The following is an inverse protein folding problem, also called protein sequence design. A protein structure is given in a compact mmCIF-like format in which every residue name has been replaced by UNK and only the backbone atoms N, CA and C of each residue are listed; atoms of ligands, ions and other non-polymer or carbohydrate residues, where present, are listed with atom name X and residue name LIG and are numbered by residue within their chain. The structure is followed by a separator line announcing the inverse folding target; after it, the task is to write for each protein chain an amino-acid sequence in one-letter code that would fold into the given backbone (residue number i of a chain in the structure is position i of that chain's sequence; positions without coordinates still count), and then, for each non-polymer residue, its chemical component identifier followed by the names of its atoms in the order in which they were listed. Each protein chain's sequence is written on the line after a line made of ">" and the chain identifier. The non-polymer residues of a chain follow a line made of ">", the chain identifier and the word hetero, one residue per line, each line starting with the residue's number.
data_IF_921681908569
#
_entry.id   IF_921681908569
#
_cell.length_a   1.000
_cell.length_b   1.000
_cell.length_c   1.000
_cell.angle_alpha   90.00
_cell.angle_beta   90.00
_cell.angle_gamma   90.00
#
_symmetry.space_group_name_H-M   'P 1'
#
loop_
_entity.id
_entity.type
_entity.pdbx_description
1 polymer ?
#
# COMPACT_ATOMS: atom_id res chain seq x y z
N UNK A 1 20.00 -2.23 -32.33
CA UNK A 1 20.02 -2.05 -30.71
C UNK A 1 19.13 -3.18 -30.51
N UNK A 2 18.58 -4.24 -29.56
CA UNK A 2 17.40 -5.11 -29.29
C UNK A 2 16.41 -3.98 -28.44
N UNK A 3 15.37 -3.67 -28.95
CA UNK A 3 14.19 -2.89 -28.42
C UNK A 3 13.82 -4.18 -27.30
N UNK A 4 14.47 -3.38 -25.97
CA UNK A 4 14.09 -3.63 -24.23
C UNK A 4 12.51 -3.52 -24.47
N UNK A 5 12.03 -4.04 -24.05
CA UNK A 5 10.17 -3.80 -23.83
C UNK A 5 10.56 -3.45 -22.04
N UNK A 6 10.35 -2.25 -21.90
CA UNK A 6 10.84 -2.20 -20.25
C UNK A 6 9.78 -2.51 -19.97
N UNK A 7 9.69 -3.90 -18.92
CA UNK A 7 8.99 -4.51 -18.29
C UNK A 7 8.27 -3.69 -16.75
N UNK A 8 7.79 -2.16 -17.28
CA UNK A 8 6.98 -1.47 -16.77
C UNK A 8 5.83 -1.53 -16.13
N UNK A 9 5.44 -1.79 -14.84
CA UNK A 9 4.44 -1.95 -13.82
C UNK A 9 3.63 -0.93 -14.28
N UNK A 10 2.24 -1.49 -14.83
CA UNK A 10 1.92 0.06 -14.79
C UNK A 10 -0.22 -0.27 -14.20
N UNK A 11 -0.03 -1.25 -13.45
CA UNK A 11 -1.15 -1.10 -12.76
C UNK A 11 -1.16 -2.51 -11.46
N UNK A 12 -2.14 -2.94 -10.73
CA UNK A 12 -2.00 -3.87 -9.57
C UNK A 12 -3.48 -3.26 -9.91
N UNK A 13 -4.02 -5.28 -9.17
CA UNK A 13 -5.33 -5.30 -8.61
C UNK A 13 -5.39 -6.25 -7.39
N UNK A 14 -5.62 -5.54 -6.10
CA UNK A 14 -5.74 -6.72 -5.26
C UNK A 14 -7.06 -7.33 -4.97
N UNK A 15 -6.82 -8.45 -4.56
CA UNK A 15 -8.26 -9.52 -4.42
C UNK A 15 -8.59 -9.72 -2.99
N UNK A 16 -10.12 -10.31 -2.46
CA UNK A 16 -9.81 -10.45 -1.08
C UNK A 16 -11.13 -11.50 -1.07
N UNK A 17 -11.21 -12.34 -0.05
CA UNK A 17 -12.35 -12.93 0.20
C UNK A 17 -13.12 -12.52 0.98
N UNK A 18 -14.57 -12.36 0.61
CA UNK A 18 -15.56 -11.33 1.10
C UNK A 18 -15.99 -12.08 2.21
N UNK A 19 -16.55 -13.56 2.24
CA UNK A 19 -16.82 -14.40 2.98
C UNK A 19 -16.05 -15.44 3.11
N UNK A 20 -15.01 -14.82 3.84
CA UNK A 20 -13.55 -16.37 4.35
C UNK A 20 -14.06 -16.52 6.00
N UNK A 21 -14.98 -16.55 6.84
CA UNK A 21 -15.46 -17.30 7.58
C UNK A 21 -16.47 -18.36 7.31
N UNK A 22 -17.19 -18.12 5.85
CA UNK A 22 -18.33 -19.49 5.71
C UNK A 22 -16.97 -19.86 4.61
N UNK A 23 -16.23 -19.59 3.84
CA UNK A 23 -15.35 -20.46 2.89
C UNK A 23 -14.52 -21.45 4.18
N UNK A 24 -14.01 -20.89 4.96
CA UNK A 24 -13.69 -21.77 6.48
C UNK A 24 -14.50 -22.97 6.72
N UNK A 25 -15.46 -22.75 6.27
CA UNK A 25 -16.21 -23.58 7.09
C UNK A 25 -17.22 -24.47 5.50
N UNK A 26 -16.96 -24.35 4.79
CA UNK A 26 -16.73 -25.21 3.53
C UNK A 26 -17.55 -24.88 2.10
N UNK A 27 -17.89 -23.53 2.60
CA UNK A 27 -18.83 -22.64 1.65
C UNK A 27 -17.60 -22.02 0.50
N UNK A 28 -18.21 -22.18 -0.73
CA UNK A 28 -17.04 -21.41 -1.64
C UNK A 28 -17.01 -20.41 -1.98
N UNK A 29 -15.39 -20.02 -2.31
CA UNK A 29 -14.96 -18.45 -1.84
C UNK A 29 -15.17 -17.96 -3.05
N UNK A 30 -15.82 -16.26 -2.39
CA UNK A 30 -16.45 -15.62 -2.70
C UNK A 30 -15.05 -14.41 -3.19
N UNK A 31 -14.37 -14.47 -4.34
CA UNK A 31 -13.41 -13.80 -4.01
C UNK A 31 -13.69 -12.40 -4.97
N UNK A 32 -13.64 -11.11 -4.60
CA UNK A 32 -14.05 -9.64 -5.34
C UNK A 32 -12.89 -9.12 -5.09
N UNK A 33 -12.95 -8.41 -6.42
CA UNK A 33 -11.88 -6.81 -6.37
C UNK A 33 -12.12 -5.78 -4.77
N UNK A 34 -10.89 -5.95 -4.51
CA UNK A 34 -10.44 -4.99 -3.15
C UNK A 34 -10.26 -3.65 -3.59
N UNK A 35 -9.37 -3.26 -4.46
CA UNK A 35 -8.81 -2.24 -5.11
C UNK A 35 -8.45 -2.12 -6.32
N UNK A 36 -7.98 -1.21 -7.22
CA UNK A 36 -6.99 -1.34 -7.92
C UNK A 36 -5.84 -0.08 -7.59
N UNK A 37 -5.21 -0.27 -7.93
CA UNK A 37 -3.83 0.98 -6.84
C UNK A 37 -4.04 2.15 -7.79
N UNK A 38 -3.53 1.81 -8.82
CA UNK A 38 -3.86 3.16 -9.79
C UNK A 38 -4.64 4.00 -9.91
N UNK A 39 -6.35 3.13 -9.84
CA UNK A 39 -7.47 4.33 -9.56
C UNK A 39 -7.54 4.37 -7.81
N UNK A 40 -7.31 3.96 -7.05
CA UNK A 40 -6.96 4.24 -5.44
C UNK A 40 -6.28 5.61 -5.50
N UNK A 41 -5.33 5.39 -5.49
CA UNK A 41 -4.20 6.61 -5.38
C UNK A 41 -3.99 7.67 -6.36
N UNK A 42 -5.03 7.45 -7.42
CA UNK A 42 -4.51 8.46 -8.36
C UNK A 42 -2.99 8.85 -8.93
N UNK A 43 -2.00 7.70 -9.40
CA UNK A 43 -1.42 7.71 -9.69
C UNK A 43 -1.03 7.30 -11.25
N UNK A 44 -0.13 7.82 -11.97
CA UNK A 44 0.42 7.12 -13.53
C UNK A 44 0.67 5.91 -13.78
N UNK A 45 1.56 5.24 -12.96
CA UNK A 45 1.84 3.67 -13.25
C UNK A 45 2.63 3.22 -11.53
N UNK A 46 2.61 2.35 -11.46
CA UNK A 46 3.99 1.57 -10.43
C UNK A 46 5.04 1.86 -10.05
N UNK A 47 5.57 2.54 -10.74
CA UNK A 47 7.15 2.91 -11.32
C UNK A 47 7.72 3.70 -9.70
N UNK A 48 8.65 3.65 -10.05
CA UNK A 48 9.76 4.37 -8.59
C UNK A 48 8.93 6.08 -8.55
N UNK A 49 8.57 6.57 -9.60
CA UNK A 49 8.52 7.73 -9.10
C UNK A 49 7.17 8.39 -8.86
N UNK A 50 5.98 7.52 -9.79
CA UNK A 50 5.03 7.77 -8.87
C UNK A 50 5.14 7.00 -7.69
N UNK A 51 5.40 6.01 -7.49
CA UNK A 51 5.40 6.06 -5.82
C UNK A 51 5.97 7.02 -4.92
N UNK A 52 6.83 7.31 -5.41
CA UNK A 52 7.44 8.41 -4.66
C UNK A 52 6.85 9.56 -4.38
N UNK A 53 6.04 9.78 -5.36
CA UNK A 53 5.20 11.05 -5.38
C UNK A 53 3.80 10.15 -4.59
N UNK A 54 3.50 9.64 -4.20
CA UNK A 54 2.53 9.05 -3.79
C UNK A 54 2.87 8.76 -1.98
N UNK A 55 4.15 8.57 -2.00
CA UNK A 55 4.45 8.50 -0.42
C UNK A 55 4.47 10.00 -0.04
N UNK A 56 5.23 11.08 -0.17
CA UNK A 56 4.92 12.27 -0.40
C UNK A 56 3.48 12.86 -0.43
N UNK A 57 2.60 12.45 -0.80
CA UNK A 57 1.42 12.69 -0.78
C UNK A 57 0.54 12.20 0.36
N UNK A 58 0.84 11.45 1.14
CA UNK A 58 0.41 10.15 2.44
C UNK A 58 0.73 11.07 3.60
N UNK A 59 1.91 11.44 3.37
CA UNK A 59 2.91 12.92 4.68
C UNK A 59 1.86 14.24 4.92
N UNK A 60 0.87 14.56 4.15
CA UNK A 60 0.18 15.45 3.58
C UNK A 60 -1.20 15.81 3.98
N UNK A 61 -2.06 14.45 3.16
CA UNK A 61 -3.00 13.82 2.98
C UNK A 61 -3.78 13.18 4.05
N UNK A 62 -4.58 13.21 5.36
CA UNK A 62 -4.41 12.34 6.08
C UNK A 62 -5.79 11.70 5.98
N UNK A 63 -6.48 11.75 4.99
CA UNK A 63 -7.63 11.27 4.15
C UNK A 63 -7.57 10.31 3.43
N UNK A 64 -6.11 10.26 2.67
CA UNK A 64 -5.36 9.47 1.78
C UNK A 64 -4.76 8.11 2.72
N UNK A 65 -4.14 8.83 3.84
CA UNK A 65 -3.31 8.38 4.65
C UNK A 65 -4.09 7.14 5.49
N UNK A 66 -5.27 7.68 5.58
CA UNK A 66 -6.48 6.46 6.36
C UNK A 66 -6.97 5.61 5.09
N UNK A 67 -6.78 6.16 4.30
CA UNK A 67 -7.35 4.85 3.24
C UNK A 67 -6.25 4.03 3.04
N UNK A 68 -5.07 4.61 2.69
CA UNK A 68 -3.85 3.41 2.45
C UNK A 68 -3.72 2.21 4.39
N UNK A 69 -3.88 3.47 5.38
CA UNK A 69 -4.26 2.24 6.23
C UNK A 69 -5.10 1.06 6.30
N UNK A 70 -5.95 1.82 5.56
CA UNK A 70 -7.61 0.54 5.45
C UNK A 70 -6.97 -0.45 4.66
N UNK A 71 -6.88 -0.65 3.73
CA UNK A 71 -6.20 -0.82 2.40
C UNK A 71 -5.04 -1.96 2.72
N UNK A 72 -3.95 -1.78 4.20
CA UNK A 72 -3.18 -2.37 4.35
C UNK A 72 -3.19 -3.83 4.89
N UNK A 73 -4.46 -3.59 5.73
CA UNK A 73 -4.97 -5.06 6.71
C UNK A 73 -6.14 -5.73 5.91
N UNK A 74 -6.25 -5.34 4.40
CA UNK A 74 -7.30 -6.14 3.49
C UNK A 74 -8.26 -6.12 4.09
N UNK A 75 -9.08 -4.76 4.15
CA UNK A 75 -9.94 -4.59 5.19
C UNK A 75 -10.81 -5.18 5.81
N UNK A 76 -9.74 -6.19 7.01
CA UNK A 76 -9.80 -6.74 7.78
C UNK A 76 -10.58 -5.92 8.99
N UNK A 77 -11.86 -6.71 9.19
CA UNK A 77 -12.68 -6.08 10.06
C UNK A 77 -12.41 -5.53 11.18
N UNK A 78 -12.06 -4.60 12.06
CA UNK A 78 -11.89 -3.92 13.26
C UNK A 78 -10.52 -3.18 13.14
N UNK A 79 -9.21 -3.88 12.90
CA UNK A 79 -8.14 -3.21 13.43
C UNK A 79 -7.78 -2.30 11.84
N UNK A 80 -7.11 -1.33 12.33
CA UNK A 80 -6.20 -0.57 11.61
C UNK A 80 -4.66 -1.03 11.92
N UNK A 81 -4.07 -1.56 11.18
CA UNK A 81 -2.64 -2.21 11.67
C UNK A 81 -1.64 -0.90 11.62
N UNK A 82 -1.92 0.06 10.91
CA UNK A 82 -1.40 1.33 10.66
C UNK A 82 -2.20 2.49 11.24
N UNK A 83 -1.47 3.17 12.25
CA UNK A 83 -2.10 4.79 13.03
C UNK A 83 -1.60 5.73 12.65
N UNK A 84 -1.62 6.47 13.98
CA UNK A 84 -0.81 8.02 13.82
C UNK A 84 0.50 7.78 14.19
N UNK A 85 0.30 6.67 15.74
CA UNK A 85 1.75 5.94 16.48
C UNK A 85 2.59 5.57 15.62
N UNK A 86 2.48 4.44 14.90
CA UNK A 86 3.18 3.90 14.04
C UNK A 86 3.50 3.84 12.36
N UNK A 87 3.06 5.61 12.20
CA UNK A 87 2.72 6.13 10.84
C UNK A 87 4.48 6.05 10.37
N UNK A 88 5.33 6.75 11.03
CA UNK A 88 6.46 6.99 10.77
C UNK A 88 7.57 5.71 10.55
N UNK A 89 7.27 4.36 11.21
CA UNK A 89 7.92 3.88 11.10
C UNK A 89 7.42 3.02 9.78
N UNK A 90 6.20 2.85 9.32
CA UNK A 90 5.52 2.32 7.99
C UNK A 90 6.20 2.87 6.70
N UNK A 91 6.27 4.47 6.78
CA UNK A 91 6.53 5.60 5.75
C UNK A 91 7.94 5.42 5.57
N UNK A 92 9.00 5.03 6.64
CA UNK A 92 10.46 5.00 6.32
C UNK A 92 10.98 3.71 6.13
N UNK A 93 10.01 2.65 6.04
CA UNK A 93 10.04 1.27 5.73
C UNK A 93 9.86 1.05 4.08
N UNK A 94 9.36 1.88 3.57
CA UNK A 94 8.97 2.06 2.93
C UNK A 94 9.61 3.05 1.65
N UNK A 95 10.33 3.78 2.20
CA UNK A 95 11.05 4.69 1.68
C UNK A 95 12.58 4.84 1.52
N UNK A 96 12.99 3.92 2.97
CA UNK A 96 14.71 3.62 3.35
C UNK A 96 14.85 2.35 3.53
N UNK A 97 15.05 2.04 2.00
CA UNK A 97 15.47 0.02 2.33
C UNK A 97 16.91 -0.12 2.87
N UNK A 98 17.42 0.65 3.61
CA UNK A 98 18.39 0.19 3.97
C UNK A 98 18.65 0.78 6.02
N UNK A 99 19.66 0.03 6.59
CA UNK A 99 19.34 0.36 8.03
C UNK A 99 19.77 1.79 8.18
N UNK A 100 20.78 2.38 7.71
CA UNK A 100 21.35 3.40 8.38
C UNK A 100 20.10 4.67 7.85
N UNK A 101 19.73 4.35 6.54
CA UNK A 101 18.71 4.94 6.03
C UNK A 101 17.25 4.99 6.89
N UNK A 102 17.10 4.10 7.26
CA UNK A 102 15.43 3.68 7.90
C UNK A 102 15.92 4.78 9.23
N UNK A 103 17.54 4.17 9.89
CA UNK A 103 17.24 4.96 11.35
C UNK A 103 17.16 6.75 10.82
N UNK A 104 17.83 7.29 9.82
CA UNK A 104 17.93 8.47 9.92
C UNK A 104 16.59 9.16 9.56
N UNK A 105 15.56 8.29 8.98
CA UNK A 105 14.37 8.83 8.67
C UNK A 105 13.36 8.54 9.64
N UNK A 106 13.41 7.54 10.67
CA UNK A 106 12.72 7.03 11.73
C UNK A 106 12.92 7.71 12.81
N UNK A 107 14.29 8.45 12.57
CA UNK A 107 14.65 9.19 14.04
C UNK A 107 14.88 10.75 13.60
N UNK A 108 14.64 11.41 12.54
CA UNK A 108 14.80 12.51 12.01
C UNK A 108 13.36 13.29 12.50
N UNK A 109 12.83 12.09 12.89
CA UNK A 109 10.68 13.12 13.28
C UNK A 109 10.66 12.99 14.47
N UNK A 110 11.96 13.01 15.74
CA UNK A 110 12.00 13.04 16.67
C UNK A 110 12.64 14.53 16.88
#
# INVERSE_FOLDING_TARGET
>A
MPNRIAFALTDSARFCLSNLAATAKGALPNRQVEYVYRGTYAIADLMPASRATLAARLESDATLRKRFSELYAVTAQGTDQIDTSNWQAYTCAQTALGQDAYEACYCAGK
#
